data_IF_540613527093
#
_entry.id   IF_540613527093
#
_cell.length_a   1.000
_cell.length_b   1.000
_cell.length_c   1.000
_cell.angle_alpha   90.00
_cell.angle_beta   90.00
_cell.angle_gamma   90.00
#
_symmetry.space_group_name_H-M   'P 1'
#
loop_
_entity.id
_entity.type
_entity.pdbx_description
1 polymer ?
#
# COMPACT_ATOMS: atom_id res chain seq x y z
N UNK A 1 13.69 -10.53 22.74
CA UNK A 1 13.84 -9.60 21.66
C UNK A 1 12.71 -9.86 20.18
N UNK A 2 11.95 -10.28 20.22
CA UNK A 2 11.32 -10.51 18.76
C UNK A 2 11.68 -9.36 17.69
N UNK A 3 12.53 -9.68 16.99
CA UNK A 3 12.67 -8.85 15.52
C UNK A 3 11.39 -8.63 15.28
N UNK A 4 10.55 -7.40 15.49
CA UNK A 4 9.46 -7.33 14.53
C UNK A 4 10.15 -7.24 13.33
N UNK A 5 10.75 -7.43 12.12
CA UNK A 5 10.54 -7.24 10.48
C UNK A 5 9.19 -6.18 10.30
N UNK A 6 9.21 -5.57 10.79
CA UNK A 6 8.28 -4.30 10.13
C UNK A 6 8.34 -4.27 8.47
N UNK A 7 8.09 -4.93 8.04
CA UNK A 7 7.96 -4.85 6.38
C UNK A 7 6.43 -4.51 6.11
N UNK A 8 5.87 -3.54 5.34
CA UNK A 8 4.74 -3.29 5.09
C UNK A 8 4.12 -4.48 4.60
N UNK A 9 3.30 -5.00 5.02
CA UNK A 9 2.06 -5.47 4.03
C UNK A 9 1.04 -4.93 2.81
N UNK A 10 1.18 -5.22 1.73
CA UNK A 10 0.51 -4.87 0.33
C UNK A 10 -0.49 -6.08 0.06
N UNK A 11 -1.90 -5.75 0.19
CA UNK A 11 -2.39 -6.91 -0.25
C UNK A 11 -3.55 -6.07 -1.25
N UNK A 12 -3.82 -6.92 -2.54
CA UNK A 12 -4.67 -6.84 -3.46
C UNK A 12 -6.37 -6.41 -3.23
N UNK A 13 -7.05 -5.78 -3.53
CA UNK A 13 -8.81 -5.26 -3.63
C UNK A 13 -9.15 -6.52 -3.10
N UNK A 14 -9.11 -7.49 -3.97
CA UNK A 14 -9.94 -9.06 -3.36
C UNK A 14 -9.30 -9.77 -2.54
N UNK A 15 -8.10 -9.16 -1.97
CA UNK A 15 -7.35 -10.19 -0.48
C UNK A 15 -6.67 -11.19 -1.13
N UNK A 16 -6.65 -11.81 -2.48
CA UNK A 16 -5.76 -13.03 -2.87
C UNK A 16 -4.31 -12.82 -2.85
N UNK A 17 -3.94 -11.87 -3.28
CA UNK A 17 -2.34 -11.74 -3.37
C UNK A 17 -2.08 -10.61 -2.04
N UNK A 18 -0.95 -10.81 -1.26
CA UNK A 18 -0.73 -10.58 -0.50
C UNK A 18 1.35 -10.26 0.11
N UNK A 19 1.80 -9.50 -0.53
CA UNK A 19 3.23 -8.98 -0.67
C UNK A 19 4.17 -8.00 0.59
N UNK A 20 5.09 -8.26 1.26
CA UNK A 20 5.77 -7.36 1.66
C UNK A 20 6.13 -6.41 0.72
N UNK A 21 5.98 -5.12 0.72
CA UNK A 21 6.31 -3.97 -0.24
C UNK A 21 7.58 -4.06 -0.68
N UNK A 22 8.61 -4.71 0.26
CA UNK A 22 10.00 -3.99 -0.52
C UNK A 22 9.94 -5.12 -1.52
N UNK A 23 9.30 -6.64 -1.71
CA UNK A 23 9.92 -7.09 -2.56
C UNK A 23 8.98 -7.38 -3.87
N UNK A 24 8.47 -6.00 -4.06
CA UNK A 24 7.82 -5.86 -4.70
C UNK A 24 7.77 -4.15 -5.53
N UNK A 25 7.35 -4.51 -6.62
CA UNK A 25 7.39 -2.93 -7.54
C UNK A 25 6.09 -2.46 -7.89
N UNK A 26 5.47 -1.48 -7.40
CA UNK A 26 4.20 -1.35 -7.57
C UNK A 26 4.07 -0.03 -8.51
N UNK A 27 2.97 -0.20 -9.73
CA UNK A 27 3.11 0.53 -10.64
C UNK A 27 1.54 0.50 -11.38
N UNK A 28 1.50 1.78 -12.33
CA UNK A 28 -0.42 1.85 -12.56
C UNK A 28 0.06 1.72 -14.06
N UNK A 29 -1.06 1.28 -14.69
CA UNK A 29 -1.51 1.64 -16.07
C UNK A 29 -2.88 2.26 -15.86
N UNK A 30 -3.28 3.37 -16.69
CA UNK A 30 -4.85 3.82 -16.05
C UNK A 30 -5.32 3.69 -15.28
N UNK A 31 -6.01 3.12 -15.42
CA UNK A 31 -6.75 2.70 -14.29
C UNK A 31 -6.72 1.40 -13.17
N UNK A 32 -5.33 0.63 -13.10
CA UNK A 32 -5.31 -0.71 -13.10
C UNK A 32 -3.68 -0.20 -12.27
N UNK A 33 -4.13 -0.90 -11.01
CA UNK A 33 -2.74 -1.05 -10.43
C UNK A 33 -1.95 -2.17 -9.89
N UNK A 34 -0.70 -2.46 -10.52
CA UNK A 34 -0.24 -3.76 -10.41
C UNK A 34 0.89 -3.58 -9.49
N UNK A 35 1.39 -4.98 -9.01
CA UNK A 35 2.53 -5.37 -8.18
C UNK A 35 3.58 -6.60 -9.50
N UNK A 36 4.54 -6.57 -9.49
CA UNK A 36 5.71 -7.05 -10.19
C UNK A 36 6.84 -7.47 -8.70
N UNK A 37 6.78 -9.00 -8.44
CA UNK A 37 7.78 -9.25 -7.87
C UNK A 37 9.33 -8.62 -8.28
N UNK A 38 10.28 -8.52 -7.62
CA UNK A 38 11.39 -7.67 -7.84
C UNK A 38 12.54 -8.59 -8.53
N UNK A 39 12.17 -10.29 -8.17
CA UNK A 39 13.08 -11.06 -8.65
C UNK A 39 12.80 -11.58 -10.42
N UNK A 40 11.29 -10.57 -10.59
CA UNK A 40 10.75 -10.94 -11.72
C UNK A 40 9.94 -9.42 -12.12
N UNK A 41 10.48 -8.67 -13.29
CA UNK A 41 9.36 -7.59 -13.47
C UNK A 41 8.66 -7.68 -14.68
N UNK A 42 8.64 -9.02 -15.06
CA UNK A 42 7.75 -9.30 -16.43
C UNK A 42 6.43 -9.46 -16.01
N UNK A 43 6.19 -10.23 -14.39
CA UNK A 43 5.09 -10.60 -14.24
C UNK A 43 3.93 -9.35 -13.70
N UNK A 44 2.91 -8.89 -13.98
CA UNK A 44 2.18 -7.78 -13.24
C UNK A 44 0.86 -8.33 -12.79
N UNK A 45 0.92 -8.61 -11.75
CA UNK A 45 -0.43 -8.73 -10.72
C UNK A 45 -1.10 -7.80 -10.25
N UNK A 46 -2.06 -7.78 -11.00
CA UNK A 46 -3.16 -7.06 -10.17
C UNK A 46 -3.77 -6.66 -9.33
N UNK A 47 -3.04 -5.79 -8.46
CA UNK A 47 -3.82 -5.12 -7.09
C UNK A 47 -5.08 -4.44 -6.95
N UNK A 48 -5.43 -3.69 -8.10
CA UNK A 48 -7.00 -3.08 -8.03
C UNK A 48 -7.03 -2.64 -9.38
N UNK A 49 -8.16 -2.56 -9.42
CA UNK A 49 -9.08 -2.19 -10.74
C UNK A 49 -10.53 -0.87 -9.97
N UNK A 50 -9.44 -0.29 -10.86
CA UNK A 50 -10.88 1.27 -11.02
C UNK A 50 -11.86 1.72 -11.74
N UNK A 51 -12.57 2.45 -11.86
CA UNK A 51 -13.71 2.92 -12.61
C UNK A 51 -13.22 4.61 -13.65
N UNK A 52 -12.09 4.88 -12.59
CA UNK A 52 -11.17 5.92 -13.24
C UNK A 52 -9.80 5.79 -13.42
N UNK A 53 -9.19 6.71 -14.09
CA UNK A 53 -7.53 6.53 -13.84
C UNK A 53 -7.21 8.03 -12.72
N UNK A 54 -8.36 8.48 -11.90
CA UNK A 54 -7.83 9.46 -11.30
C UNK A 54 -8.06 8.53 -9.49
N UNK A 55 -9.65 7.33 -9.73
CA UNK A 55 -9.30 6.86 -8.67
C UNK A 55 -7.85 5.68 -8.56
N UNK A 56 -7.66 5.35 -9.35
CA UNK A 56 -6.67 4.79 -9.04
C UNK A 56 -4.99 5.02 -8.60
N UNK A 57 -4.90 6.58 -9.17
CA UNK A 57 -3.76 7.90 -8.72
C UNK A 57 -4.38 7.68 -7.23
N UNK A 58 -5.01 7.87 -6.58
CA UNK A 58 -5.68 8.34 -5.81
C UNK A 58 -5.11 7.21 -4.25
N UNK A 59 -5.55 6.17 -4.63
CA UNK A 59 -5.41 4.87 -4.20
C UNK A 59 -3.55 4.11 -3.93
N UNK A 60 -3.00 4.87 -5.32
CA UNK A 60 -1.78 5.18 -5.20
C UNK A 60 -0.89 5.73 -4.48
N UNK A 61 -1.45 7.12 -4.05
CA UNK A 61 -1.16 8.41 -3.19
C UNK A 61 -1.26 7.66 -1.83
N UNK A 62 -2.42 6.94 -1.58
CA UNK A 62 -2.40 6.37 -0.15
C UNK A 62 -1.38 5.43 0.35
N UNK A 63 -1.11 4.67 -0.87
CA UNK A 63 -0.03 3.25 -0.59
C UNK A 63 0.81 4.51 -0.31
N UNK A 64 1.60 5.29 -0.92
CA UNK A 64 2.57 6.04 -0.84
C UNK A 64 2.66 6.67 0.88
N UNK A 65 1.46 7.14 0.95
CA UNK A 65 1.41 7.57 2.34
C UNK A 65 1.48 6.79 3.43
N UNK A 66 0.95 5.55 3.45
CA UNK A 66 1.05 4.27 4.26
C UNK A 66 2.56 4.31 4.59
N UNK A 67 3.12 4.20 3.41
CA UNK A 67 4.56 3.54 3.55
C UNK A 67 5.38 4.75 4.27
N UNK A 68 5.19 5.85 4.15
CA UNK A 68 5.70 6.99 4.50
C UNK A 68 5.62 6.88 6.54
N UNK A 69 4.49 7.08 6.70
CA UNK A 69 3.73 6.44 7.82
C UNK A 69 4.37 5.64 8.82
N UNK A 70 4.76 4.54 7.88
CA UNK A 70 5.12 3.28 8.57
C UNK A 70 6.90 3.39 8.89
N UNK A 71 7.63 3.98 7.84
CA UNK A 71 8.28 4.41 7.82
C UNK A 71 8.96 5.30 8.58
N UNK A 72 8.10 6.19 9.38
CA UNK A 72 8.34 7.49 10.44
C UNK A 72 8.16 6.59 11.87
N UNK A 73 7.15 5.53 11.44
CA UNK A 73 6.94 5.05 13.16
C UNK A 73 8.30 4.40 13.48
N UNK A 74 8.92 3.36 12.13
CA UNK A 74 10.45 2.89 12.41
C UNK A 74 11.18 4.17 13.04
N UNK A 75 11.34 5.49 12.43
CA UNK A 75 12.21 6.12 12.87
C UNK A 75 12.17 6.87 14.07
N UNK A 76 11.09 6.86 14.46
CA UNK A 76 10.39 7.85 15.71
C UNK A 76 10.84 7.21 17.28
N UNK A 77 10.80 5.57 17.03
CA UNK A 77 10.91 4.41 17.88
C UNK A 77 10.34 4.78 19.26
N UNK A 78 9.41 5.86 19.39
CA UNK A 78 8.35 6.45 20.72
C UNK A 78 6.95 6.10 20.23
N UNK A 79 5.99 5.87 18.63
CA UNK A 79 5.19 5.58 18.41
C UNK A 79 4.22 6.80 18.25
N UNK A 80 5.15 7.87 18.79
CA UNK A 80 4.06 9.02 19.06
C UNK A 80 4.38 10.17 18.00
N UNK A 81 3.90 9.96 16.33
CA UNK A 81 3.10 10.82 15.60
C UNK A 81 2.04 11.42 14.76
N UNK A 82 2.08 12.87 14.83
CA UNK A 82 1.31 13.43 14.59
C UNK A 82 1.03 13.46 12.90
N UNK A 83 0.07 11.96 13.18
CA UNK A 83 -0.54 11.52 11.80
C UNK A 83 -2.06 11.53 11.81
N UNK A 84 -2.44 12.60 10.86
CA UNK A 84 -3.99 12.57 10.76
C UNK A 84 -4.73 11.55 10.90
N UNK A 85 -5.85 11.78 11.66
CA UNK A 85 -6.67 10.62 12.63
C UNK A 85 -7.43 9.95 11.18
N UNK A 86 -7.81 10.42 10.32
CA UNK A 86 -8.17 9.48 9.05
C UNK A 86 -7.15 8.60 8.17
N UNK A 87 -5.76 8.82 8.86
CA UNK A 87 -5.13 7.48 8.60
C UNK A 87 -4.37 6.51 9.43
N UNK A 88 -4.69 6.72 10.48
CA UNK A 88 -4.43 6.22 11.66
C UNK A 88 -4.60 4.59 11.81
N UNK A 89 -5.48 4.06 10.94
CA UNK A 89 -5.62 2.56 10.13
C UNK A 89 -4.53 1.85 9.25
N UNK A 90 -3.96 3.29 8.91
CA UNK A 90 -3.09 2.61 7.72
C UNK A 90 -1.71 2.22 8.88
N UNK A 91 -1.59 2.25 10.24
CA UNK A 91 -0.61 2.36 10.68
C UNK A 91 -0.66 0.46 11.32
N UNK A 92 -0.91 -0.13 10.72
CA UNK A 92 -0.85 -1.96 11.36
C UNK A 92 0.25 -2.29 10.17
N UNK A 93 0.95 -1.91 9.55
CA UNK A 93 1.89 -2.69 8.84
C UNK A 93 1.38 -3.06 7.57
N UNK A 94 -0.15 -2.56 7.35
CA UNK A 94 -0.47 -3.45 6.38
C UNK A 94 -1.65 -2.50 5.46
N UNK A 95 -1.41 -2.59 4.39
CA UNK A 95 -2.09 -1.45 3.55
C UNK A 95 -3.00 -2.97 2.44
N UNK A 96 -4.27 -2.78 2.42
CA UNK A 96 -5.06 -3.43 1.11
C UNK A 96 -5.79 -2.22 0.44
N UNK A 97 -5.67 -2.43 -0.86
CA UNK A 97 -5.93 -1.88 -2.04
C UNK A 97 -7.65 -1.12 -1.96
N UNK A 98 -7.89 -0.21 -1.93
CA UNK A 98 -9.29 0.15 -1.48
C UNK A 98 -10.19 -0.53 -2.60
N UNK A 99 -11.61 -0.90 -2.58
CA UNK A 99 -12.77 -1.06 -3.79
C UNK A 99 -12.64 0.22 -3.85
N UNK A 100 -13.55 0.25 -5.63
CA UNK A 100 -13.26 1.03 -6.27
C UNK A 100 -14.43 2.12 -5.69
N UNK A 101 -15.65 1.46 -5.00
CA UNK A 101 -16.76 1.92 -4.17
C UNK A 101 -16.26 2.84 -3.24
N UNK A 102 -15.14 3.05 -2.39
CA UNK A 102 -14.28 3.44 -0.99
C UNK A 102 -13.29 4.57 -1.76
N UNK A 103 -13.34 4.77 -3.27
CA UNK A 103 -12.07 6.03 -3.30
C UNK A 103 -13.18 7.16 -3.83
N UNK A 104 -12.90 8.26 -3.08
CA UNK A 104 -13.49 9.32 -3.56
C UNK A 104 -12.96 10.46 -4.54
N UNK A 105 -13.40 11.23 -5.43
CA UNK A 105 -12.72 11.99 -6.25
C UNK A 105 -12.95 13.16 -5.85
#
# INVERSE_FOLDING_TARGET
MLERSFSMRVISQNGELDFPYELIVVWRNENIVYASPAADSKTGLVLGEYETPQKAEKAMSELKYAFLCNEKIKQDGSGNIDIPEEYTELLHGVFQFPQDSEVDI
#
